data_IF_603143591352
#
_entry.id   IF_603143591352
#
_cell.length_a   1.000
_cell.length_b   1.000
_cell.length_c   1.000
_cell.angle_alpha   90.00
_cell.angle_beta   90.00
_cell.angle_gamma   90.00
#
_symmetry.space_group_name_H-M   'P 1'
#
loop_
_entity.id
_entity.type
_entity.pdbx_description
1 polymer ?
#
# COMPACT_ATOMS: atom_id res chain seq x y z
N UNK A 1 75.91 9.26 1.65
CA UNK A 1 74.87 9.92 1.50
C UNK A 1 73.53 8.66 1.43
N UNK A 2 72.74 8.54 2.54
CA UNK A 2 71.62 7.69 2.30
C UNK A 2 70.68 8.17 1.66
N UNK A 3 69.32 8.23 0.88
CA UNK A 3 68.41 8.69 0.70
C UNK A 3 66.90 7.94 1.61
N UNK A 4 66.49 9.17 2.30
CA UNK A 4 65.37 8.68 2.93
C UNK A 4 64.06 8.69 2.03
N UNK A 5 63.68 8.19 1.57
CA UNK A 5 62.44 7.66 1.04
C UNK A 5 61.39 8.08 2.06
N UNK A 6 60.41 9.29 1.66
CA UNK A 6 59.27 9.40 2.54
C UNK A 6 57.85 9.00 2.18
N UNK A 7 57.74 8.09 2.69
CA UNK A 7 56.17 7.40 1.84
C UNK A 7 55.30 8.31 2.74
N UNK A 8 54.27 8.95 1.90
CA UNK A 8 53.32 9.51 2.21
C UNK A 8 52.20 8.55 2.01
N UNK A 9 51.26 8.26 3.15
CA UNK A 9 49.76 7.52 3.17
C UNK A 9 49.06 8.11 3.15
N UNK A 10 48.51 8.27 1.97
CA UNK A 10 46.97 9.13 1.63
C UNK A 10 45.88 8.13 2.31
N UNK A 11 45.31 8.82 3.41
CA UNK A 11 44.17 8.08 4.21
C UNK A 11 42.97 8.83 3.57
N UNK A 12 43.21 7.56 2.51
CA UNK A 12 41.10 7.90 2.07
C UNK A 12 40.30 7.47 3.24
N UNK A 13 39.57 8.86 3.68
CA UNK A 13 38.62 8.77 4.91
C UNK A 13 36.99 8.41 3.45
N UNK A 14 36.89 7.50 4.00
CA UNK A 14 35.05 6.96 3.49
C UNK A 14 34.13 7.67 3.94
N UNK A 15 34.04 8.71 4.07
CA UNK A 15 32.81 9.45 4.89
C UNK A 15 31.41 8.46 4.16
N UNK A 16 31.53 7.63 5.33
CA UNK A 16 30.00 6.76 5.44
C UNK A 16 28.88 7.62 6.03
N UNK A 17 28.01 8.60 4.85
CA UNK A 17 26.99 8.82 4.82
C UNK A 17 25.84 8.08 5.50
N UNK A 18 25.60 7.75 6.90
CA UNK A 18 24.79 7.43 7.71
C UNK A 18 23.74 7.54 7.81
N UNK A 19 23.02 7.46 6.28
CA UNK A 19 21.45 7.72 6.43
C UNK A 19 20.79 7.73 7.87
N UNK A 20 20.07 8.97 8.09
CA UNK A 20 20.06 9.09 9.57
C UNK A 20 18.18 8.11 9.39
N UNK A 21 18.52 7.42 10.41
CA UNK A 21 17.12 6.08 11.01
C UNK A 21 15.81 7.40 11.15
N UNK A 22 14.64 7.28 10.64
CA UNK A 22 13.53 7.40 10.03
C UNK A 22 12.88 6.77 11.47
N UNK A 23 11.64 7.55 12.06
CA UNK A 23 11.13 7.15 12.97
C UNK A 23 9.46 7.59 12.42
N UNK A 24 8.25 6.88 13.20
CA UNK A 24 7.22 7.13 13.28
C UNK A 24 6.76 7.39 14.08
N UNK A 25 5.88 8.92 14.56
CA UNK A 25 5.60 9.51 15.70
C UNK A 25 3.98 9.57 15.85
N UNK A 26 3.63 8.86 16.86
CA UNK A 26 1.98 9.36 16.55
C UNK A 26 1.89 11.05 17.02
N UNK A 27 0.93 11.90 15.98
CA UNK A 27 0.66 12.87 16.05
C UNK A 27 -0.33 13.48 16.61
N UNK A 28 -1.61 12.55 16.20
CA UNK A 28 -2.67 12.46 16.53
C UNK A 28 -3.73 11.41 16.22
N UNK A 29 -5.22 11.36 16.98
CA UNK A 29 -6.41 10.46 16.76
C UNK A 29 -7.07 11.33 16.62
N UNK A 30 -7.93 10.89 15.37
CA UNK A 30 -9.12 12.09 15.24
C UNK A 30 -10.37 10.92 15.10
N UNK A 31 -11.54 11.11 15.92
CA UNK A 31 -12.74 11.14 15.76
C UNK A 31 -13.77 10.71 14.46
N UNK A 32 -14.01 9.87 13.92
CA UNK A 32 -14.23 9.81 12.29
C UNK A 32 -16.25 9.17 12.96
N UNK A 33 -17.30 9.73 12.24
CA UNK A 33 -18.42 9.51 12.35
C UNK A 33 -18.74 8.20 11.82
N UNK A 34 -19.66 7.13 12.14
CA UNK A 34 -19.66 5.99 12.44
C UNK A 34 -19.37 4.84 12.56
N UNK A 35 -19.93 3.46 12.58
CA UNK A 35 -19.43 2.26 13.13
C UNK A 35 -17.86 1.85 12.45
N UNK A 36 -16.95 1.80 13.37
CA UNK A 36 -15.64 0.69 12.90
C UNK A 36 -15.87 0.07 11.91
N UNK A 37 -15.21 -0.09 11.05
CA UNK A 37 -14.99 -1.01 9.97
C UNK A 37 -14.76 -0.36 8.54
N UNK A 38 -12.83 -0.26 7.89
CA UNK A 38 -12.42 0.49 7.29
C UNK A 38 -11.88 -0.64 5.86
N UNK A 39 -11.39 -0.15 4.91
CA UNK A 39 -10.49 -1.08 3.96
C UNK A 39 -9.53 -0.52 3.40
N UNK A 40 -9.87 0.31 2.51
CA UNK A 40 -8.70 0.87 1.48
C UNK A 40 -8.61 2.10 1.42
N UNK A 41 -7.91 3.36 1.48
CA UNK A 41 -7.49 4.30 0.91
C UNK A 41 -6.67 4.38 -0.01
N UNK A 42 -7.05 5.48 -0.59
CA UNK A 42 -6.49 6.54 -1.81
C UNK A 42 -6.32 7.86 -1.78
N UNK A 43 -5.48 8.59 -2.38
CA UNK A 43 -5.68 9.84 -2.65
C UNK A 43 -5.81 9.93 -3.85
N UNK A 44 -7.22 11.42 -3.89
CA UNK A 44 -7.76 12.21 -4.84
C UNK A 44 -6.90 13.44 -4.75
N UNK A 45 -6.06 13.88 -5.64
CA UNK A 45 -4.95 14.81 -5.44
C UNK A 45 -4.27 15.05 -4.32
N UNK A 46 -4.56 16.20 -3.47
CA UNK A 46 -4.25 16.71 -2.08
C UNK A 46 -5.61 15.71 -1.18
N UNK A 47 -6.17 15.20 -1.41
CA UNK A 47 -7.10 14.83 -0.75
C UNK A 47 -7.67 13.19 -0.12
N UNK A 48 -7.25 12.73 1.34
CA UNK A 48 -7.21 11.40 1.34
C UNK A 48 -8.70 10.90 1.30
N UNK A 49 -8.70 9.71 0.57
CA UNK A 49 -10.22 8.95 0.84
C UNK A 49 -10.61 7.33 0.90
N UNK A 50 -10.98 7.69 2.23
CA UNK A 50 -11.05 6.33 2.80
C UNK A 50 -12.21 5.42 2.72
N UNK A 51 -12.44 4.21 2.57
CA UNK A 51 -13.67 3.14 2.36
C UNK A 51 -13.59 2.74 3.70
N UNK A 52 -15.04 3.42 4.36
CA UNK A 52 -16.08 3.29 5.59
C UNK A 52 -16.97 1.99 5.57
N UNK A 53 -16.41 0.73 5.57
CA UNK A 53 -17.35 -0.39 5.23
C UNK A 53 -18.57 -0.01 6.47
N UNK A 54 -17.79 -0.61 7.70
CA UNK A 54 -18.92 -0.23 8.82
C UNK A 54 -19.48 0.90 9.33
N UNK A 55 -19.33 1.89 8.16
CA UNK A 55 -20.40 3.22 7.90
C UNK A 55 -21.43 2.82 6.66
N UNK A 56 -21.30 2.13 5.50
CA UNK A 56 -21.64 2.26 4.31
C UNK A 56 -21.57 3.77 3.83
N UNK A 57 -20.27 4.24 4.15
CA UNK A 57 -19.45 5.94 3.55
C UNK A 57 -18.59 5.73 2.68
N UNK A 58 -18.25 6.16 1.84
CA UNK A 58 -16.76 6.88 1.07
C UNK A 58 -16.49 8.71 2.26
N UNK A 59 -15.43 8.25 2.96
CA UNK A 59 -14.80 8.94 3.67
C UNK A 59 -13.93 10.17 3.58
N UNK A 60 -14.22 11.69 3.18
CA UNK A 60 -13.24 12.36 2.21
C UNK A 60 -12.61 13.31 3.38
N UNK A 61 -11.47 13.06 3.38
CA UNK A 61 -10.47 14.15 4.41
C UNK A 61 -9.78 14.64 3.94
N UNK A 62 -9.55 15.84 4.68
CA UNK A 62 -8.22 16.81 3.85
C UNK A 62 -7.42 16.99 5.10
N UNK A 63 -6.11 16.36 4.67
CA UNK A 63 -4.52 16.41 4.94
C UNK A 63 -4.43 17.45 5.55
N UNK A 64 -4.36 18.47 5.11
CA UNK A 64 -3.73 19.93 5.47
C UNK A 64 -4.60 20.19 6.57
N UNK A 65 -5.94 20.50 6.56
CA UNK A 65 -6.57 20.85 7.20
C UNK A 65 -6.74 19.60 8.70
N UNK A 66 -6.12 18.51 8.52
CA UNK A 66 -6.45 17.46 9.60
C UNK A 66 -7.88 17.02 9.79
N UNK A 67 -8.87 16.86 8.85
CA UNK A 67 -10.66 17.28 9.48
C UNK A 67 -11.13 17.00 8.30
N UNK A 68 -12.44 15.67 8.56
CA UNK A 68 -13.16 15.25 7.54
C UNK A 68 -13.69 16.01 7.05
N UNK A 69 -14.11 16.46 5.75
CA UNK A 69 -14.88 17.37 4.75
C UNK A 69 -15.90 16.56 4.46
N UNK A 70 -16.24 15.50 3.81
CA UNK A 70 -17.86 14.69 3.71
C UNK A 70 -17.62 13.73 3.83
N UNK A 71 -18.73 13.17 3.95
CA UNK A 71 -19.04 11.44 3.89
C UNK A 71 -19.83 11.56 2.70
N UNK A 72 -19.90 10.29 1.96
CA UNK A 72 -20.40 10.37 0.92
C UNK A 72 -20.87 8.76 0.79
N UNK A 73 -22.59 8.79 0.94
CA UNK A 73 -23.01 7.82 1.55
C UNK A 73 -23.88 6.99 1.04
N UNK A 74 -24.30 5.70 1.13
CA UNK A 74 -25.14 4.75 0.29
C UNK A 74 -24.09 3.87 -0.06
N UNK A 75 -23.16 3.33 0.29
CA UNK A 75 -22.32 2.36 -0.55
C UNK A 75 -22.59 1.64 0.55
N UNK A 76 -22.51 0.14 -0.35
CA UNK A 76 -23.66 -1.09 0.42
C UNK A 76 -21.90 -2.22 0.39
N UNK A 77 -21.61 -2.16 1.68
CA UNK A 77 -20.76 -2.82 1.81
C UNK A 77 -19.20 -2.75 1.03
N UNK A 78 -18.74 -1.33 1.60
CA UNK A 78 -17.78 -0.54 0.09
C UNK A 78 -16.63 -1.60 1.02
N UNK A 79 -15.29 -1.81 -0.32
CA UNK A 79 -14.17 -2.45 0.18
C UNK A 79 -13.19 -1.90 -0.50
N UNK A 80 -12.93 -1.86 -1.83
CA UNK A 80 -12.08 -1.14 -2.95
C UNK A 80 -12.17 0.12 -3.16
N UNK A 81 -10.60 0.75 -3.52
CA UNK A 81 -10.50 2.42 -3.73
C UNK A 81 -10.16 2.14 -4.84
N UNK A 82 -10.06 2.71 -6.62
CA UNK A 82 -9.02 3.86 -7.32
C UNK A 82 -9.63 4.95 -7.24
N UNK A 83 -8.65 5.72 -7.75
CA UNK A 83 -8.62 7.12 -8.72
C UNK A 83 -8.39 6.92 -9.94
N UNK A 84 -8.86 7.59 -10.98
CA UNK A 84 -8.84 7.98 -12.06
C UNK A 84 -8.85 9.70 -12.02
N UNK A 85 -7.15 10.16 -11.40
CA UNK A 85 -7.43 11.91 -11.55
C UNK A 85 -7.36 12.48 -13.13
N UNK A 86 -7.02 11.59 -13.99
CA UNK A 86 -7.44 12.57 -15.49
C UNK A 86 -8.65 12.69 -15.52
N UNK A 87 -9.73 11.54 -15.20
CA UNK A 87 -11.45 11.58 -15.31
C UNK A 87 -11.48 12.11 -14.23
N UNK A 88 -11.11 12.47 -13.04
CA UNK A 88 -11.89 13.24 -12.20
C UNK A 88 -13.01 12.47 -11.23
N UNK A 89 -12.46 11.31 -11.20
CA UNK A 89 -13.23 10.19 -10.47
C UNK A 89 -12.69 9.34 -9.52
N UNK A 90 -13.67 8.94 -8.46
CA UNK A 90 -12.97 7.94 -7.61
C UNK A 90 -13.94 6.63 -7.95
N UNK A 91 -14.15 5.17 -8.05
CA UNK A 91 -14.46 4.56 -8.29
C UNK A 91 -14.19 3.56 -6.90
N UNK A 92 -15.64 3.08 -6.04
CA UNK A 92 -15.69 2.57 -4.54
C UNK A 92 -16.54 1.31 -5.06
N UNK A 93 -15.50 0.04 -4.89
CA UNK A 93 -16.43 -1.53 -4.85
C UNK A 93 -17.62 -1.81 -3.72
N UNK A 94 -18.58 -1.93 -4.04
CA UNK A 94 -19.60 -2.35 -3.14
C UNK A 94 -20.04 -3.81 -3.55
N UNK A 95 -19.76 -4.48 -2.20
CA UNK A 95 -19.74 -6.11 -2.51
C UNK A 95 -21.15 -6.31 -2.38
N UNK A 96 -21.73 -5.54 -1.22
CA UNK A 96 -23.11 -6.10 -0.59
C UNK A 96 -23.72 -6.10 -1.68
N UNK A 97 -24.06 -5.39 -3.07
CA UNK A 97 -24.86 -4.94 -4.14
C UNK A 97 -24.75 -5.58 -5.39
N UNK A 98 -22.93 -6.03 -5.35
CA UNK A 98 -22.58 -5.96 -6.82
C UNK A 98 -22.29 -4.70 -7.23
N UNK A 99 -22.30 -3.77 -7.12
CA UNK A 99 -21.79 -2.43 -8.04
C UNK A 99 -20.81 -1.90 -7.89
N UNK A 100 -20.22 -0.86 -8.64
CA UNK A 100 -19.19 -0.08 -8.89
C UNK A 100 -19.46 1.47 -8.56
N UNK A 101 -19.62 2.06 -7.12
CA UNK A 101 -19.61 3.36 -7.46
C UNK A 101 -18.84 4.10 -7.88
N UNK A 102 -19.15 5.65 -8.72
CA UNK A 102 -18.42 6.69 -9.05
C UNK A 102 -18.82 7.58 -8.67
N UNK A 103 -17.72 8.59 -8.31
CA UNK A 103 -17.68 9.35 -7.05
C UNK A 103 -17.17 10.26 -7.80
N UNK A 104 -17.70 11.90 -8.47
CA UNK A 104 -16.99 13.21 -8.99
C UNK A 104 -15.57 13.79 -8.33
N UNK A 105 -14.99 13.86 -8.15
CA UNK A 105 -13.64 14.40 -7.38
C UNK A 105 -14.30 15.42 -7.27
N UNK A 106 -14.55 16.53 -8.04
CA UNK A 106 -15.28 17.72 -8.02
C UNK A 106 -15.97 18.21 -6.94
N UNK A 107 -16.94 17.55 -6.55
CA UNK A 107 -17.76 17.56 -5.19
C UNK A 107 -18.38 16.64 -4.72
N UNK A 108 -17.75 15.87 -4.84
CA UNK A 108 -17.97 14.23 -4.06
C UNK A 108 -19.44 13.96 -4.44
N UNK A 109 -19.65 13.61 -5.63
CA UNK A 109 -20.97 13.41 -5.34
C UNK A 109 -21.01 11.74 -6.15
N UNK A 110 -21.65 10.96 -6.11
CA UNK A 110 -21.88 9.75 -7.03
C UNK A 110 -22.49 10.03 -8.66
N UNK A 111 -21.83 10.06 -9.28
CA UNK A 111 -22.32 10.44 -10.46
C UNK A 111 -22.98 9.21 -11.13
N UNK A 112 -22.25 7.96 -11.32
CA UNK A 112 -22.55 6.67 -12.01
C UNK A 112 -22.71 5.43 -11.45
N UNK A 113 -23.42 4.52 -11.26
CA UNK A 113 -23.15 3.48 -10.68
C UNK A 113 -23.00 1.95 -11.94
N UNK A 114 -21.70 1.15 -11.69
CA UNK A 114 -22.06 0.51 -12.89
C UNK A 114 -22.45 -0.85 -12.32
N UNK A 115 -23.66 -1.89 -12.89
CA UNK A 115 -23.93 -3.02 -12.53
C UNK A 115 -22.70 -4.51 -12.66
N UNK A 116 -21.94 -4.84 -11.71
CA UNK A 116 -21.19 -5.93 -12.04
C UNK A 116 -22.02 -7.61 -11.91
N UNK A 117 -20.77 -7.94 -12.64
CA UNK A 117 -21.80 -9.69 -12.69
C UNK A 117 -21.45 -10.88 -11.39
N UNK A 118 -20.43 -9.79 -10.28
CA UNK A 118 -19.45 -10.66 -9.44
C UNK A 118 -19.40 -9.36 -8.66
N UNK A 119 -19.53 -10.10 -7.40
CA UNK A 119 -18.63 -8.83 -5.82
C UNK A 119 -17.69 -8.46 -5.92
N UNK A 120 -17.75 -6.81 -6.13
CA UNK A 120 -16.05 -6.36 -5.93
C UNK A 120 -15.19 -6.32 -4.75
N UNK A 121 -14.36 -6.73 -5.20
CA UNK A 121 -13.40 -6.43 -3.89
C UNK A 121 -12.73 -5.20 -4.04
N UNK A 122 -10.96 -5.81 -4.38
CA UNK A 122 -9.84 -4.81 -4.51
C UNK A 122 -10.14 -3.82 -5.51
N UNK A 123 -9.87 -2.56 -5.92
CA UNK A 123 -9.90 -1.90 -7.35
C UNK A 123 -8.44 -1.50 -7.45
N UNK A 124 -7.69 -1.18 -8.82
CA UNK A 124 -6.30 -0.86 -9.61
C UNK A 124 -7.01 0.35 -10.40
N UNK A 125 -6.72 1.03 -10.62
CA UNK A 125 -6.52 1.79 -11.98
C UNK A 125 -5.56 2.47 -12.60
N UNK A 126 -5.11 1.87 -13.64
CA UNK A 126 -3.97 1.73 -14.30
C UNK A 126 -4.07 2.98 -15.45
N UNK A 127 -3.79 3.95 -15.52
CA UNK A 127 -3.56 5.26 -16.39
C UNK A 127 -3.31 5.33 -17.66
N UNK A 128 -2.10 4.03 -17.83
CA UNK A 128 -1.52 3.87 -18.84
C UNK A 128 -2.08 3.49 -19.84
N UNK A 129 -3.10 2.20 -19.44
CA UNK A 129 -3.93 1.34 -19.99
C UNK A 129 -5.48 2.03 -20.43
N UNK A 130 -5.84 3.03 -19.39
CA UNK A 130 -7.10 3.78 -19.15
C UNK A 130 -8.10 2.88 -18.66
N UNK A 131 -7.45 1.34 -17.41
CA UNK A 131 -8.31 0.69 -17.38
C UNK A 131 -8.53 -0.07 -15.66
N UNK A 132 -9.46 0.32 -15.61
CA UNK A 132 -10.05 -0.01 -13.66
C UNK A 132 -10.02 -1.84 -13.94
N UNK A 133 -8.94 -2.34 -13.05
CA UNK A 133 -9.02 -3.48 -13.25
C UNK A 133 -9.73 -3.82 -11.47
N UNK A 134 -10.90 -5.22 -11.20
CA UNK A 134 -11.58 -4.58 -10.52
C UNK A 134 -11.36 -6.71 -9.75
N UNK A 135 -10.80 -6.74 -8.41
CA UNK A 135 -10.55 -8.27 -7.85
C UNK A 135 -12.07 -8.96 -7.90
N UNK A 136 -11.92 -10.37 -7.73
CA UNK A 136 -13.57 -10.85 -7.67
C UNK A 136 -13.08 -11.69 -6.41
N UNK A 137 -12.89 -11.35 -5.15
CA UNK A 137 -12.11 -12.45 -4.41
C UNK A 137 -12.86 -13.47 -4.22
N UNK A 138 -14.49 -14.01 -4.15
CA UNK A 138 -15.08 -15.05 -3.59
C UNK A 138 -15.65 -15.47 -4.78
N UNK A 139 -15.45 -14.99 -6.54
CA UNK A 139 -15.66 -15.63 -7.36
C UNK A 139 -14.42 -16.23 -8.88
N UNK A 140 -13.26 -16.37 -7.37
CA UNK A 140 -12.07 -16.63 -8.25
C UNK A 140 -11.83 -16.00 -9.65
N UNK A 141 -11.96 -14.82 -9.82
CA UNK A 141 -12.06 -13.80 -11.29
C UNK A 141 -11.74 -12.07 -10.49
N UNK A 142 -10.92 -12.45 -12.33
CA UNK A 142 -10.61 -10.32 -12.51
C UNK A 142 -11.31 -10.13 -13.62
N UNK A 143 -11.85 -8.69 -13.39
CA UNK A 143 -12.63 -7.89 -14.00
C UNK A 143 -11.96 -6.86 -14.48
N UNK A 144 -11.66 -5.99 -15.70
CA UNK A 144 -11.64 -4.86 -16.46
C UNK A 144 -12.27 -4.12 -17.16
N UNK A 145 -12.59 -2.93 -16.76
CA UNK A 145 -13.36 -2.15 -16.81
C UNK A 145 -12.49 -0.61 -17.56
N UNK A 146 -12.91 -0.42 -18.96
CA UNK A 146 -12.09 0.75 -19.67
C UNK A 146 -12.32 1.90 -19.74
N UNK A 147 -11.74 2.98 -19.76
CA UNK A 147 -12.47 3.81 -19.43
C UNK A 147 -13.27 4.55 -20.94
N UNK A 148 -14.57 4.97 -20.14
CA UNK A 148 -15.62 4.91 -21.51
C UNK A 148 -16.62 4.19 -21.56
N UNK A 149 -16.15 2.97 -21.15
CA UNK A 149 -17.18 1.40 -21.46
C UNK A 149 -17.87 1.35 -20.36
N UNK A 150 -19.03 0.88 -20.74
CA UNK A 150 -20.22 0.20 -19.97
C UNK A 150 -19.75 -1.17 -19.90
N UNK A 151 -19.08 -1.97 -20.76
CA UNK A 151 -19.24 -3.57 -20.02
C UNK A 151 -17.45 -3.88 -19.42
N UNK A 152 -17.34 -4.85 -18.56
CA UNK A 152 -16.59 -5.40 -17.95
C UNK A 152 -16.28 -6.93 -19.05
N UNK A 153 -14.86 -6.69 -19.10
CA UNK A 153 -14.05 -7.93 -19.63
C UNK A 153 -13.72 -9.02 -18.46
N UNK A 154 -14.62 -10.33 -17.89
CA UNK A 154 -13.51 -10.73 -16.95
C UNK A 154 -13.26 -12.02 -17.23
N UNK A 155 -11.88 -12.29 -16.89
CA UNK A 155 -11.23 -13.92 -16.59
C UNK A 155 -11.20 -14.44 -15.64
N UNK A 156 -11.55 -15.84 -15.39
CA UNK A 156 -11.22 -16.43 -14.11
C UNK A 156 -10.24 -17.08 -13.75
N UNK A 157 -9.80 -16.94 -12.80
CA UNK A 157 -8.56 -16.99 -11.85
C UNK A 157 -8.53 -18.52 -11.05
N UNK A 158 -7.11 -18.98 -10.85
CA UNK A 158 -7.11 -20.33 -10.64
C UNK A 158 -6.95 -19.87 -8.69
N UNK A 159 -7.70 -19.00 -8.11
CA UNK A 159 -8.09 -18.64 -6.33
C UNK A 159 -8.64 -17.50 -6.67
N UNK A 160 -8.58 -17.08 -5.25
CA UNK A 160 -9.54 -15.42 -5.01
C UNK A 160 -8.58 -14.54 -5.04
N UNK A 161 -8.44 -14.07 -6.07
CA UNK A 161 -7.65 -12.32 -5.93
C UNK A 161 -7.67 -11.96 -4.64
N UNK A 162 -6.74 -11.00 -4.39
CA UNK A 162 -6.51 -9.88 -3.29
C UNK A 162 -6.70 -8.73 -3.78
N UNK A 163 -5.36 -8.46 -3.36
CA UNK A 163 -4.96 -6.69 -3.92
C UNK A 163 -3.72 -6.95 -4.91
N UNK A 164 -3.87 -5.69 -5.57
CA UNK A 164 -3.21 -5.80 -7.33
C UNK A 164 -1.59 -4.92 -7.07
N UNK A 165 -0.74 -4.86 -7.86
CA UNK A 165 0.02 -3.84 -7.91
C UNK A 165 0.53 -3.59 -9.64
N UNK A 166 0.96 -2.46 -9.92
CA UNK A 166 1.19 -2.13 -11.50
C UNK A 166 2.85 -2.35 -11.20
N UNK A 167 3.50 -3.01 -12.07
CA UNK A 167 4.39 -2.15 -12.78
C UNK A 167 4.74 -1.90 -14.02
N UNK A 168 4.99 -0.65 -14.09
CA UNK A 168 5.03 0.50 -15.55
C UNK A 168 6.17 0.36 -16.39
N UNK A 169 7.22 -0.97 -15.47
CA UNK A 169 8.21 -1.33 -16.42
C UNK A 169 8.02 -2.56 -17.69
N UNK A 170 7.52 -3.17 -17.00
CA UNK A 170 7.21 -4.39 -17.49
C UNK A 170 5.66 -4.32 -17.85
N UNK A 171 4.81 -3.29 -17.66
CA UNK A 171 3.70 -3.40 -18.13
C UNK A 171 2.70 -4.63 -17.41
N UNK A 172 2.78 -5.04 -16.50
CA UNK A 172 2.61 -5.94 -15.84
C UNK A 172 1.63 -5.48 -14.87
N UNK A 173 0.40 -6.18 -14.37
CA UNK A 173 -0.56 -6.44 -13.10
C UNK A 173 -0.01 -7.87 -12.23
N UNK A 174 0.38 -7.39 -11.32
CA UNK A 174 0.88 -8.43 -10.63
C UNK A 174 -0.32 -8.64 -9.45
N UNK A 175 -1.00 -9.72 -9.04
CA UNK A 175 -2.32 -9.98 -8.24
C UNK A 175 -1.81 -11.20 -7.35
N UNK A 176 -1.91 -10.80 -5.83
CA UNK A 176 -2.19 -11.94 -4.65
C UNK A 176 -3.00 -12.82 -5.48
N UNK A 177 -3.28 -14.26 -5.04
CA UNK A 177 -3.96 -14.99 -4.92
C UNK A 177 -3.93 -15.90 -3.58
N UNK A 178 -5.25 -15.27 -2.86
CA UNK A 178 -5.04 -15.86 -1.65
C UNK A 178 -4.65 -17.45 -1.13
N UNK A 179 -6.02 -18.23 -1.78
CA UNK A 179 -6.34 -19.22 -1.54
C UNK A 179 -5.27 -20.43 -2.36
N UNK A 180 -4.73 -19.56 -3.33
CA UNK A 180 -4.04 -20.61 -4.35
C UNK A 180 -2.20 -20.53 -3.13
N UNK A 181 -1.92 -19.72 -2.90
CA UNK A 181 -0.83 -19.01 -2.03
C UNK A 181 0.34 -19.00 -3.68
N UNK A 182 -0.44 -18.07 -4.28
CA UNK A 182 0.30 -17.56 -5.73
C UNK A 182 -0.14 -16.31 -5.86
N UNK A 183 1.17 -15.73 -6.48
CA UNK A 183 1.36 -14.27 -7.28
C UNK A 183 0.95 -14.38 -8.63
N UNK A 184 0.27 -13.89 -9.89
CA UNK A 184 -0.07 -14.32 -10.52
C UNK A 184 0.82 -12.84 -11.48
N UNK A 185 1.30 -12.71 -12.78
CA UNK A 185 0.99 -11.79 -13.50
C UNK A 185 0.13 -11.41 -14.68
N UNK A 186 -0.23 -10.73 -15.13
CA UNK A 186 -1.28 -10.23 -16.02
C UNK A 186 -0.64 -9.39 -17.03
N UNK A 187 -0.84 -9.41 -18.50
CA UNK A 187 -0.93 -8.05 -19.51
C UNK A 187 -1.75 -7.36 -19.07
N UNK A 188 -2.17 -6.60 -19.70
CA UNK A 188 -3.28 -4.97 -20.15
C UNK A 188 -4.58 -5.66 -20.35
N UNK A 189 -4.23 -6.83 -21.41
CA UNK A 189 -5.71 -8.17 -21.30
C UNK A 189 -6.44 -9.12 -20.64
N UNK A 190 -5.78 -8.77 -19.56
CA UNK A 190 -5.89 -9.98 -18.16
C UNK A 190 -5.43 -11.29 -19.26
N UNK A 191 -4.26 -11.30 -19.77
CA UNK A 191 -3.63 -12.48 -19.86
C UNK A 191 -2.78 -12.97 -18.88
N UNK A 192 -2.09 -14.08 -18.96
CA UNK A 192 -1.26 -14.73 -17.87
C UNK A 192 0.06 -14.89 -18.56
N UNK A 193 0.58 -13.81 -17.68
CA UNK A 193 1.86 -13.59 -18.14
C UNK A 193 3.07 -14.64 -17.56
N UNK A 194 2.95 -14.50 -16.02
CA UNK A 194 3.91 -15.09 -14.96
C UNK A 194 3.08 -15.47 -13.78
N UNK A 195 3.71 -16.28 -13.21
CA UNK A 195 2.91 -17.38 -11.83
C UNK A 195 3.96 -17.67 -11.60
N UNK A 196 3.75 -17.53 -10.14
CA UNK A 196 4.62 -17.55 -9.34
C UNK A 196 4.36 -18.44 -7.83
N UNK A 197 4.69 -19.43 -7.32
CA UNK A 197 4.14 -20.17 -5.92
C UNK A 197 4.81 -19.09 -4.58
N UNK A 198 4.10 -18.77 -3.61
CA UNK A 198 4.46 -17.82 -2.33
C UNK A 198 4.85 -19.32 -1.50
N UNK A 199 5.97 -19.14 -0.78
CA UNK A 199 6.12 -20.05 0.34
C UNK A 199 5.36 -19.75 1.96
N UNK A 200 4.75 -19.30 1.97
CA UNK A 200 3.70 -18.44 2.61
C UNK A 200 2.31 -18.90 2.90
N UNK A 201 1.19 -18.72 3.49
CA UNK A 201 -0.27 -18.93 3.34
C UNK A 201 -0.76 -17.50 3.18
N UNK A 202 -1.88 -17.40 2.63
CA UNK A 202 -2.87 -16.15 2.62
C UNK A 202 -2.08 -14.89 1.77
N UNK A 203 -1.36 -14.96 1.09
CA UNK A 203 -0.92 -13.66 0.21
C UNK A 203 -2.39 -12.89 0.06
N UNK A 204 -1.78 -11.76 0.33
CA UNK A 204 -2.95 -10.13 0.23
C UNK A 204 -2.66 -9.06 -0.18
N UNK A 205 -2.14 -8.18 0.67
CA UNK A 205 -1.49 -7.00 -0.02
C UNK A 205 -0.31 -6.77 -0.51
N UNK A 206 -0.33 -6.40 -2.05
CA UNK A 206 0.86 -6.27 -3.23
C UNK A 206 1.05 -5.09 -3.32
N UNK A 207 2.88 -4.73 -3.61
CA UNK A 207 3.19 -3.45 -3.96
C UNK A 207 4.19 -3.87 -5.14
N UNK A 208 4.91 -3.28 -5.34
CA UNK A 208 5.72 -3.15 -6.70
C UNK A 208 6.68 -1.92 -6.39
N UNK A 209 7.93 -2.26 -6.28
CA UNK A 209 9.16 -1.40 -6.79
C UNK A 209 9.50 -1.49 -7.73
N UNK A 210 9.17 -0.64 -9.10
CA UNK A 210 9.96 -0.96 -10.65
C UNK A 210 11.80 -0.59 -10.68
N UNK A 211 12.23 0.55 -9.26
CA UNK A 211 12.91 0.77 -9.75
C UNK A 211 14.26 -0.80 -9.58
N UNK A 212 13.72 -1.77 -8.53
CA UNK A 212 14.78 -2.72 -7.81
C UNK A 212 14.49 -3.89 -8.85
N UNK A 213 13.07 -3.90 -9.06
CA UNK A 213 12.34 -5.57 -10.00
C UNK A 213 11.46 -5.78 -8.71
N UNK A 214 11.15 -5.47 -7.48
CA UNK A 214 11.02 -6.38 -6.61
C UNK A 214 9.30 -6.03 -6.53
N UNK A 215 8.54 -7.23 -5.87
CA UNK A 215 7.20 -7.41 -5.52
C UNK A 215 7.13 -7.71 -3.76
N UNK A 216 6.83 -6.73 -3.42
CA UNK A 216 6.46 -7.08 -1.70
C UNK A 216 4.96 -7.55 -1.27
N UNK A 217 5.06 -8.60 -1.05
CA UNK A 217 3.77 -9.40 -0.81
C UNK A 217 3.74 -9.77 0.74
N UNK A 218 2.21 -8.80 1.20
CA UNK A 218 2.11 -9.29 2.57
C UNK A 218 1.23 -10.82 2.54
N UNK A 219 1.98 -11.41 3.69
CA UNK A 219 1.53 -12.43 3.92
C UNK A 219 1.37 -12.59 5.61
N UNK A 220 0.55 -14.07 6.28
CA UNK A 220 -0.03 -13.61 7.43
C UNK A 220 1.20 -13.00 8.57
N UNK A 221 2.14 -13.68 8.46
CA UNK A 221 3.07 -12.97 9.44
C UNK A 221 4.51 -12.13 9.07
N UNK A 222 4.57 -11.91 7.83
CA UNK A 222 5.52 -11.59 7.19
C UNK A 222 4.96 -10.73 5.60
N UNK A 223 6.28 -9.67 5.34
CA UNK A 223 6.30 -9.31 4.23
C UNK A 223 7.10 -9.81 3.64
N UNK A 224 6.71 -10.65 2.52
CA UNK A 224 8.00 -11.30 1.88
C UNK A 224 7.99 -10.30 0.40
N UNK A 225 9.46 -10.20 0.32
CA UNK A 225 10.19 -9.71 -1.03
C UNK A 225 10.64 -10.56 -2.16
N UNK A 226 9.87 -10.73 -3.52
CA UNK A 226 10.00 -11.60 -4.57
C UNK A 226 11.08 -10.75 -6.13
N UNK A 227 11.92 -11.38 -6.45
CA UNK A 227 12.15 -10.88 -7.65
C UNK A 227 11.14 -10.94 -8.61
N UNK A 228 10.55 -9.73 -9.35
CA UNK A 228 9.57 -9.78 -10.62
C UNK A 228 9.92 -10.33 -11.42
N UNK A 229 10.89 -10.96 -11.81
CA UNK A 229 10.98 -11.27 -13.31
C UNK A 229 10.74 -13.31 -12.82
N UNK A 230 11.77 -13.83 -12.10
CA UNK A 230 11.72 -15.05 -11.51
C UNK A 230 10.68 -15.61 -10.74
N UNK A 231 10.21 -14.84 -10.01
CA UNK A 231 9.34 -15.22 -8.52
C UNK A 231 10.01 -15.69 -7.41
N UNK A 232 11.50 -15.63 -7.88
CA UNK A 232 11.96 -16.14 -6.36
C UNK A 232 12.48 -14.97 -4.98
N UNK A 233 11.81 -15.51 -4.02
CA UNK A 233 12.02 -14.95 -2.83
C UNK A 233 13.53 -14.61 -2.19
N UNK A 234 13.68 -13.18 -2.53
CA UNK A 234 14.96 -12.53 -2.13
C UNK A 234 14.82 -11.90 -0.80
N UNK A 235 14.21 -11.70 0.07
CA UNK A 235 14.02 -11.41 0.99
C UNK A 235 12.22 -11.43 1.98
N UNK A 236 12.59 -11.68 3.38
CA UNK A 236 11.44 -11.86 3.71
C UNK A 236 11.43 -10.81 5.78
N UNK A 237 10.97 -10.44 5.98
CA UNK A 237 10.60 -9.50 7.01
C UNK A 237 9.39 -9.78 7.70
N UNK A 238 9.53 -10.28 9.02
CA UNK A 238 8.84 -10.34 10.14
C UNK A 238 7.66 -9.34 10.28
N UNK A 239 6.72 -9.42 10.39
CA UNK A 239 5.47 -8.52 10.25
C UNK A 239 4.47 -9.01 11.56
N UNK A 240 3.66 -8.30 12.44
CA UNK A 240 2.61 -8.65 13.25
C UNK A 240 1.52 -9.26 12.08
N UNK A 241 0.64 -10.38 12.87
CA UNK A 241 0.13 -11.29 12.07
C UNK A 241 -1.23 -10.57 11.94
N UNK A 242 -1.43 -11.12 10.66
CA UNK A 242 -2.67 -10.33 9.71
C UNK A 242 -2.34 -9.08 9.34
N UNK A 243 -0.70 -8.74 8.62
CA UNK A 243 -0.41 -8.16 8.16
C UNK A 243 -1.34 -8.19 6.66
N UNK A 244 -2.08 -7.59 6.06
CA UNK A 244 -2.81 -6.96 4.99
C UNK A 244 -2.66 -6.01 4.10
N UNK A 245 -2.68 -4.72 3.70
CA UNK A 245 -2.37 -3.73 3.31
C UNK A 245 -1.02 -2.76 3.36
N UNK A 246 -0.34 -3.05 2.10
CA UNK A 246 1.04 -2.42 1.71
C UNK A 246 1.33 -0.55 1.31
N UNK A 247 1.48 -0.21 1.23
CA UNK A 247 1.98 0.98 1.00
C UNK A 247 3.69 0.96 0.50
N UNK A 248 3.81 1.43 -0.74
CA UNK A 248 5.10 1.55 -0.78
C UNK A 248 5.70 2.90 -1.56
N UNK A 249 6.27 3.53 -0.98
CA UNK A 249 6.64 4.90 -1.09
C UNK A 249 7.98 4.99 -1.88
N UNK A 250 8.16 5.44 -2.72
CA UNK A 250 9.32 5.32 -4.27
C UNK A 250 9.91 6.55 -3.89
N UNK A 251 9.73 7.88 -3.31
CA UNK A 251 10.39 8.72 -2.64
C UNK A 251 11.47 8.67 -1.61
N UNK A 252 11.36 8.07 -0.67
CA UNK A 252 11.54 7.63 0.70
C UNK A 252 12.34 5.95 0.65
N UNK A 253 12.04 5.29 -0.32
CA UNK A 253 12.22 3.80 -0.42
C UNK A 253 11.57 3.01 0.49
N UNK A 254 10.59 3.79 0.90
CA UNK A 254 10.04 2.79 2.01
C UNK A 254 8.75 2.32 2.16
N UNK A 255 8.65 0.64 2.44
CA UNK A 255 6.72 0.09 2.54
C UNK A 255 6.50 0.18 3.94
N UNK A 256 5.13 0.69 3.99
CA UNK A 256 4.54 0.69 5.04
C UNK A 256 3.92 -0.17 5.02
N UNK A 257 3.73 -1.34 5.78
CA UNK A 257 2.60 -2.63 6.28
C UNK A 257 1.83 -2.28 7.42
N UNK A 258 0.85 -2.54 6.96
CA UNK A 258 -0.41 -2.68 8.40
C UNK A 258 -1.19 -3.76 8.64
N UNK A 259 -1.24 -4.40 9.73
CA UNK A 259 -1.34 -5.54 10.40
C UNK A 259 -3.05 -4.96 11.03
N UNK A 260 -4.14 -6.02 11.04
CA UNK A 260 -5.30 -6.14 11.59
C UNK A 260 -5.47 -5.90 13.27
N UNK A 261 -3.88 -6.19 14.11
CA UNK A 261 -4.13 -5.13 15.28
C UNK A 261 -3.95 -3.93 15.13
N UNK A 262 -3.72 -3.15 14.04
CA UNK A 262 -3.29 -1.34 14.44
C UNK A 262 -1.90 -1.31 14.33
N UNK A 263 -1.11 -2.73 14.12
CA UNK A 263 0.45 -2.46 14.02
C UNK A 263 1.06 -1.86 12.80
N UNK A 264 1.47 -1.02 13.01
CA UNK A 264 2.32 -0.65 11.48
C UNK A 264 3.63 -0.84 11.49
N UNK A 265 4.49 -1.79 10.30
CA UNK A 265 6.17 -1.67 10.31
C UNK A 265 6.46 -0.70 8.94
N UNK A 266 7.06 -0.13 9.42
CA UNK A 266 8.18 0.49 8.24
C UNK A 266 9.24 -0.16 8.03
N UNK A 267 8.91 -0.58 6.54
CA UNK A 267 10.25 -1.72 6.18
C UNK A 267 11.37 -1.02 4.92
N UNK A 268 12.57 -0.77 5.33
CA UNK A 268 13.32 -0.25 4.17
C UNK A 268 14.38 -1.37 3.80
N UNK A 269 15.09 -1.03 2.68
CA UNK A 269 16.26 -1.59 2.16
C UNK A 269 17.73 -1.27 2.48
N UNK A 270 18.45 -1.81 3.00
CA UNK A 270 19.76 -1.37 3.41
C UNK A 270 21.07 -2.47 2.74
N UNK A 271 22.02 -2.04 1.94
CA UNK A 271 23.01 -3.33 1.89
C UNK A 271 22.20 -4.53 0.79
N UNK A 272 20.94 -4.17 0.35
CA UNK A 272 20.09 -5.40 -0.25
C UNK A 272 19.75 -6.24 0.30
N UNK A 273 19.78 -5.80 1.99
CA UNK A 273 18.53 -6.93 2.41
C UNK A 273 17.32 -5.37 3.40
N UNK A 274 16.37 -6.51 3.07
CA UNK A 274 14.95 -5.89 3.64
C UNK A 274 14.91 -6.35 5.26
N UNK A 275 14.54 -4.93 6.13
CA UNK A 275 13.98 -5.06 7.54
C UNK A 275 13.12 -4.37 7.59
N UNK A 276 12.50 -4.87 8.88
CA UNK A 276 11.83 -3.82 10.12
C UNK A 276 12.29 -2.42 10.40
N UNK A 277 12.43 -1.31 10.53
CA UNK A 277 13.11 -0.40 10.77
C UNK A 277 12.73 0.27 11.95
N UNK A 278 11.21 -0.38 11.81
CA UNK A 278 9.96 0.33 13.32
C UNK A 278 8.86 -0.37 12.91
N UNK A 279 8.22 -1.06 13.92
CA UNK A 279 7.19 -1.75 14.34
C UNK A 279 6.36 -0.72 14.98
N UNK A 280 5.25 -0.28 15.15
CA UNK A 280 4.50 0.73 15.83
C UNK A 280 3.28 -0.03 16.23
N UNK A 281 3.18 -0.07 17.27
CA UNK A 281 1.62 -0.56 17.87
C UNK A 281 0.77 1.03 17.84
N UNK A 282 -0.49 0.72 17.30
CA UNK A 282 -1.39 2.18 17.22
C UNK A 282 -2.45 1.99 18.46
N UNK A 283 -3.26 2.46 19.08
CA UNK A 283 -4.43 2.13 19.89
C UNK A 283 -5.78 1.96 19.10
N UNK A 284 -5.38 1.90 17.85
CA UNK A 284 -7.14 1.49 17.27
C UNK A 284 -6.37 0.13 16.34
N UNK A 285 -7.84 -0.85 16.02
CA UNK A 285 -7.72 -1.74 15.24
C UNK A 285 -7.82 -1.50 13.60
N UNK A 286 -7.04 -2.28 12.70
CA UNK A 286 -7.19 -1.95 11.22
C UNK A 286 -6.59 -2.07 10.54
N UNK A 287 -6.14 -2.73 9.51
CA UNK A 287 -5.33 -3.17 8.32
C UNK A 287 -5.11 -2.39 7.44
N UNK A 288 -5.29 -0.94 7.41
CA UNK A 288 -5.07 -0.39 6.06
C UNK A 288 -4.27 1.06 6.82
N UNK A 289 -3.41 1.16 5.67
CA UNK A 289 -2.38 2.55 5.24
C UNK A 289 -2.66 3.04 4.24
N UNK A 290 -1.90 4.25 4.64
CA UNK A 290 -2.09 5.17 2.82
C UNK A 290 -0.50 6.22 3.78
N UNK A 291 0.20 6.33 2.73
CA UNK A 291 1.34 7.75 3.26
C UNK A 291 1.38 8.75 2.27
N UNK A 292 1.32 9.82 2.79
CA UNK A 292 1.86 11.29 2.39
C UNK A 292 2.57 11.68 1.95
N UNK A 293 3.38 11.65 1.08
CA UNK A 293 4.75 11.46 1.05
C UNK A 293 5.10 13.11 0.81
N UNK A 294 4.44 14.25 0.48
CA UNK A 294 4.76 15.53 0.75
C UNK A 294 4.34 16.23 1.78
N UNK A 295 3.80 15.71 2.91
CA UNK A 295 3.80 16.16 4.48
C UNK A 295 4.07 15.11 5.12
N UNK A 296 4.93 13.75 4.71
CA UNK A 296 5.03 12.87 5.41
C UNK A 296 4.60 12.44 6.38
N UNK A 297 3.04 12.06 6.10
CA UNK A 297 2.10 11.37 7.08
C UNK A 297 1.71 10.21 6.95
N UNK A 298 1.46 9.18 7.81
CA UNK A 298 0.78 7.94 7.40
C UNK A 298 -0.43 7.97 8.24
N UNK A 299 -1.77 7.72 7.41
CA UNK A 299 -2.77 7.52 8.13
C UNK A 299 -3.17 5.84 8.23
N UNK A 300 -3.50 5.76 9.59
CA UNK A 300 -4.45 4.31 9.72
C UNK A 300 -5.56 4.55 9.94
N UNK A 301 -6.78 4.36 9.71
CA UNK A 301 -8.11 3.93 10.05
C UNK A 301 -8.29 2.57 10.93
N UNK A 302 -9.27 2.74 11.69
CA UNK A 302 -9.59 1.82 12.31
C UNK A 302 -10.36 1.98 13.78
N UNK A 303 -11.06 0.86 13.99
CA UNK A 303 -11.52 1.08 15.68
C UNK A 303 -10.99 0.61 16.83
N UNK A 304 -11.62 1.66 18.02
CA UNK A 304 -10.98 1.82 19.42
C UNK A 304 -12.03 1.49 20.23
N UNK A 305 -12.58 1.24 21.21
CA UNK A 305 -13.60 1.11 21.80
C UNK A 305 -14.97 1.39 21.59
N UNK A 306 -15.12 0.67 20.44
CA UNK A 306 -16.66 0.63 19.54
C UNK A 306 -16.51 2.26 18.66
N UNK A 307 -15.88 2.75 18.76
CA UNK A 307 -15.73 3.75 17.85
C UNK A 307 -14.60 4.03 16.67
N UNK A 308 -15.17 4.65 15.53
CA UNK A 308 -14.24 4.87 15.01
C UNK A 308 -13.00 6.20 14.64
N UNK A 309 -11.88 5.64 14.12
CA UNK A 309 -10.73 6.88 14.40
C UNK A 309 -9.82 6.76 13.07
N UNK A 310 -9.43 7.83 13.21
CA UNK A 310 -8.29 7.86 12.47
C UNK A 310 -6.51 8.12 12.88
N UNK A 311 -6.04 7.50 12.73
CA UNK A 311 -4.55 7.60 14.03
C UNK A 311 -3.97 8.35 12.45
N UNK A 312 -3.46 9.42 12.76
CA UNK A 312 -2.13 10.45 11.89
C UNK A 312 -0.90 10.38 12.62
N UNK A 313 0.17 9.21 11.95
CA UNK A 313 1.71 9.41 12.49
C UNK A 313 2.58 10.24 11.66
N UNK A 314 3.42 10.84 11.98
CA UNK A 314 4.93 11.59 11.64
C UNK A 314 5.83 10.79 11.07
N UNK A 315 6.10 11.13 10.08
CA UNK A 315 7.75 10.32 9.79
C UNK A 315 8.45 11.54 10.09
N UNK A 316 9.93 11.40 10.83
CA UNK A 316 10.38 12.01 11.46
C UNK A 316 12.05 11.59 10.93
N UNK A 317 12.64 11.99 10.50
CA UNK A 317 14.28 11.64 9.84
C UNK A 317 14.99 12.22 11.72
N UNK A 318 15.91 11.03 11.78
CA UNK A 318 16.74 11.17 13.17
C UNK A 318 17.90 11.54 12.59
N UNK A 319 18.51 12.80 13.14
CA UNK A 319 20.05 12.88 12.99
C UNK A 319 20.62 11.92 13.12
N UNK A 320 22.05 11.32 12.30
CA UNK A 320 22.55 11.10 12.50
C UNK A 320 23.32 10.52 13.88
N UNK A 321 23.06 10.05 14.77
CA UNK A 321 24.00 9.94 16.38
C UNK A 321 25.31 10.13 15.63
N UNK A 322 25.90 11.38 15.96
CA UNK A 322 27.45 11.28 16.43
C UNK A 322 27.71 10.50 17.49
N UNK A 323 28.65 8.95 16.79
CA UNK A 323 29.09 8.14 17.84
C UNK A 323 30.42 8.90 18.53
N UNK A 324 30.03 9.68 19.62
CA UNK A 324 31.58 10.11 20.62
C UNK A 324 32.27 9.60 20.55
N UNK A 325 33.08 8.99 19.66
CA UNK A 325 34.49 8.40 20.17
C UNK A 325 35.33 9.29 21.47
N UNK A 326 34.79 9.27 21.87
CA UNK A 326 35.85 9.59 23.47
C UNK A 326 37.18 8.39 23.11
N UNK A 327 38.12 8.72 22.38
CA UNK A 327 39.49 8.67 22.96
C UNK A 327 39.79 8.35 23.64
N UNK A 328 39.53 6.91 24.26
CA UNK A 328 41.06 7.06 25.75
C UNK A 328 41.82 7.34 24.96
N UNK A 329 43.20 7.95 25.52
CA UNK A 329 44.39 8.23 25.64
C UNK A 329 44.48 7.93 27.45
N UNK A 330 45.44 7.28 27.45
CA UNK A 330 46.38 6.85 28.32
C UNK A 330 47.09 5.72 28.21
#
# INVERSE_FOLDING_TARGET
MRSIRVFVISAILLVWNAAGAAQLRQIAILDVPGHPGFDAMAFAGPTLVIVHAGAGTVDIFDPAKRRLIAQVKGMADPHGIAVDEQGGRVFVANSGDNTLAVIAIADWKVIDTVQLQYSPDALLFVPEFGTLYISNSHNSSLSALKRGAHSVQTVELNGGPEDMAFDPQRRLLFVSLQDANQVIALDANLRLAKQFRVAASQPTGIAVDPKTSHIFVAVRYAVLVLDADSGREIGRVPTAAGTDKLWFDDSTRTLYAAANGGVVNMIKQESGKYYSEQELNTSVRGHSVAFDSTRGLVYLPGGYEGRSKLVILKRIETAPQETSAKAALH
#
